data_IF_480803172949
#
_entry.id   IF_480803172949
#
_cell.length_a   1.000
_cell.length_b   1.000
_cell.length_c   1.000
_cell.angle_alpha   90.00
_cell.angle_beta   90.00
_cell.angle_gamma   90.00
#
_symmetry.space_group_name_H-M   'P 1'
#
loop_
_entity.id
_entity.type
_entity.pdbx_description
1 polymer ?
#
# COMPACT_ATOMS: atom_id res chain seq x y z
N UNK A 1 5.88 -19.68 -14.76
CA UNK A 1 5.25 -18.08 -14.29
C UNK A 1 5.23 -18.22 -12.69
N UNK A 2 6.25 -17.78 -11.50
CA UNK A 2 6.07 -17.65 -10.25
C UNK A 2 4.96 -16.76 -10.23
N UNK A 3 3.89 -16.99 -9.50
CA UNK A 3 2.83 -16.23 -9.24
C UNK A 3 2.92 -15.36 -8.18
N UNK A 4 3.32 -13.73 -8.54
CA UNK A 4 3.58 -12.97 -7.67
C UNK A 4 2.54 -13.07 -6.37
N UNK A 5 3.03 -12.93 -5.22
CA UNK A 5 1.46 -12.39 -4.27
C UNK A 5 0.44 -11.60 -5.06
N UNK A 6 -0.77 -12.06 -4.32
CA UNK A 6 -1.91 -11.55 -5.46
C UNK A 6 -2.24 -10.36 -4.33
N UNK A 7 -2.66 -9.14 -4.98
CA UNK A 7 -2.92 -7.73 -4.06
C UNK A 7 -4.40 -7.32 -4.48
N UNK A 8 -4.81 -8.16 -2.75
CA UNK A 8 -6.64 -7.41 -2.87
C UNK A 8 -6.41 -5.91 -2.98
N UNK A 9 -7.33 -5.51 -3.64
CA UNK A 9 -7.90 -3.98 -3.75
C UNK A 9 -9.30 -3.87 -3.78
N UNK A 10 -10.14 -3.23 -2.91
CA UNK A 10 -11.56 -2.80 -3.23
C UNK A 10 -11.74 -2.00 -4.54
N UNK A 11 -13.03 -2.07 -5.00
CA UNK A 11 -13.45 -0.71 -5.75
C UNK A 11 -12.94 0.54 -4.88
N UNK A 12 -12.83 1.69 -5.90
CA UNK A 12 -12.75 3.15 -5.72
C UNK A 12 -14.19 3.76 -5.30
N UNK A 13 -14.99 3.47 -5.44
CA UNK A 13 -16.37 3.51 -5.54
C UNK A 13 -17.01 3.10 -3.93
N UNK A 14 -16.31 2.16 -3.32
CA UNK A 14 -16.76 1.18 -2.02
C UNK A 14 -15.68 1.76 -1.10
N UNK A 15 -14.61 2.62 -0.99
CA UNK A 15 -13.64 2.88 -0.18
C UNK A 15 -14.78 4.06 0.70
N UNK A 16 -13.91 3.86 1.94
CA UNK A 16 -14.77 5.04 2.80
C UNK A 16 -14.85 6.17 2.09
N UNK A 17 -16.01 6.93 2.85
CA UNK A 17 -15.91 8.38 2.36
C UNK A 17 -16.01 9.25 3.45
N UNK A 18 -15.73 9.06 4.77
CA UNK A 18 -15.92 9.80 6.01
C UNK A 18 -15.38 8.90 6.76
N UNK A 19 -14.64 10.08 8.17
CA UNK A 19 -13.87 9.35 9.26
C UNK A 19 -15.22 8.18 9.85
N UNK A 20 -16.36 8.64 10.00
CA UNK A 20 -17.38 7.73 11.18
C UNK A 20 -17.85 6.08 10.21
N UNK A 21 -17.03 5.96 8.84
CA UNK A 21 -17.45 4.89 8.00
C UNK A 21 -16.00 3.79 8.67
N UNK A 22 -14.74 4.85 8.45
CA UNK A 22 -13.31 4.22 9.31
C UNK A 22 -13.76 3.71 10.71
N UNK A 23 -14.66 4.48 11.53
CA UNK A 23 -14.99 4.10 12.84
C UNK A 23 -15.87 3.33 12.74
N UNK A 24 -17.19 2.79 12.70
CA UNK A 24 -17.60 1.85 12.49
C UNK A 24 -17.24 0.43 12.31
N UNK A 25 -16.49 0.56 11.25
CA UNK A 25 -15.89 -0.97 11.08
C UNK A 25 -14.47 -1.37 11.54
N UNK A 26 -13.94 -0.73 12.25
CA UNK A 26 -12.89 -0.77 12.85
C UNK A 26 -13.10 -0.94 14.66
N UNK A 27 -12.63 -2.17 14.84
CA UNK A 27 -13.21 -2.32 16.46
C UNK A 27 -12.02 -2.20 17.28
N UNK A 28 -12.16 -2.20 18.52
CA UNK A 28 -11.24 -1.30 19.69
C UNK A 28 -9.84 -2.23 19.78
N UNK A 29 -10.06 -3.50 19.51
CA UNK A 29 -9.34 -4.13 19.30
C UNK A 29 -7.95 -4.11 17.87
N UNK A 30 -8.54 -4.00 17.01
CA UNK A 30 -7.63 -4.17 15.51
C UNK A 30 -7.43 -2.63 15.67
N UNK A 31 -8.14 -1.65 16.43
CA UNK A 31 -7.78 -0.17 16.22
C UNK A 31 -6.49 0.08 17.35
N UNK A 32 -6.53 -0.56 18.57
CA UNK A 32 -5.00 -0.83 19.57
C UNK A 32 -3.82 -1.84 18.81
N UNK A 33 -4.18 -2.60 17.80
CA UNK A 33 -3.00 -3.19 17.60
C UNK A 33 -2.62 -2.49 16.79
N UNK A 34 -3.44 -1.60 15.53
CA UNK A 34 -2.82 -0.69 14.53
C UNK A 34 -2.27 0.58 14.95
N UNK A 35 -2.33 1.07 16.27
CA UNK A 35 -1.72 1.94 17.51
C UNK A 35 -0.51 1.48 17.76
N UNK A 36 -0.49 0.15 18.56
CA UNK A 36 0.85 -0.50 18.94
C UNK A 36 2.15 -0.91 17.50
N UNK A 37 1.67 -1.04 16.72
CA UNK A 37 2.30 -1.38 15.57
C UNK A 37 2.68 -0.07 14.95
N UNK A 38 1.68 1.07 14.64
CA UNK A 38 2.50 2.46 14.30
C UNK A 38 3.15 2.94 15.29
N UNK A 39 3.16 2.95 16.91
CA UNK A 39 3.85 3.60 17.41
C UNK A 39 5.36 2.60 17.76
N UNK A 40 5.43 1.51 17.17
CA UNK A 40 6.50 0.70 16.97
C UNK A 40 7.28 1.40 16.11
N UNK A 41 6.69 1.78 14.58
CA UNK A 41 7.16 1.66 13.43
C UNK A 41 8.16 3.24 13.92
N UNK A 42 7.80 4.08 14.59
CA UNK A 42 8.43 5.55 14.40
C UNK A 42 9.89 5.44 14.61
N UNK A 43 10.36 4.15 15.53
CA UNK A 43 11.42 4.43 16.00
C UNK A 43 12.77 2.91 15.47
N UNK A 44 11.71 2.25 14.38
CA UNK A 44 12.11 1.26 14.13
C UNK A 44 12.89 0.97 12.78
N UNK A 45 13.86 0.59 12.25
CA UNK A 45 14.63 0.24 11.40
C UNK A 45 13.56 -0.17 10.15
N UNK A 46 14.22 -0.91 9.38
CA UNK A 46 13.38 -1.15 8.13
C UNK A 46 13.26 -3.23 8.31
N UNK A 47 13.75 -3.71 9.27
CA UNK A 47 13.87 -4.82 9.30
C UNK A 47 12.80 -5.12 10.59
N UNK A 48 13.10 -3.98 11.19
CA UNK A 48 12.14 -4.37 12.61
C UNK A 48 10.90 -3.79 12.22
N UNK A 49 10.83 -2.68 10.91
CA UNK A 49 9.33 -2.21 10.96
C UNK A 49 8.81 -3.72 10.07
N UNK A 50 9.26 -4.33 9.46
CA UNK A 50 8.78 -5.40 8.20
C UNK A 50 8.27 -6.55 9.62
N UNK A 51 8.77 -6.86 10.18
CA UNK A 51 8.72 -7.47 11.63
C UNK A 51 7.41 -7.72 12.05
N UNK A 52 7.19 -5.89 12.94
CA UNK A 52 6.29 -5.64 13.26
C UNK A 52 4.89 -5.75 12.45
N UNK A 53 5.05 -4.67 10.76
CA UNK A 53 3.93 -4.95 10.19
C UNK A 53 3.41 -6.43 9.89
N UNK A 54 4.72 -7.28 10.24
CA UNK A 54 3.80 -8.89 10.09
C UNK A 54 3.20 -9.61 10.93
N UNK A 55 3.86 -9.16 12.08
CA UNK A 55 3.13 -9.74 13.42
C UNK A 55 1.65 -9.11 13.34
N UNK A 56 1.54 -7.43 13.34
CA UNK A 56 0.31 -6.97 13.03
C UNK A 56 -0.60 -7.69 11.96
N UNK A 57 -0.55 -7.81 11.21
CA UNK A 57 -1.23 -8.54 9.38
C UNK A 57 -1.57 -9.90 9.93
N UNK A 58 -0.52 -10.98 10.83
CA UNK A 58 -0.77 -12.18 11.00
C UNK A 58 -1.65 -11.79 11.90
N UNK A 59 -1.46 -11.30 13.32
CA UNK A 59 -2.46 -10.82 14.02
C UNK A 59 -4.18 -11.25 13.67
N UNK A 60 -4.41 -10.04 12.96
CA UNK A 60 -5.91 -9.27 11.96
C UNK A 60 -6.14 -10.76 11.11
N UNK A 61 -5.38 -11.58 10.50
CA UNK A 61 -5.46 -12.28 10.00
C UNK A 61 -5.98 -13.70 10.40
N UNK A 62 -5.45 -13.96 11.50
CA UNK A 62 -5.92 -14.98 12.78
C UNK A 62 -7.33 -14.34 13.51
N UNK A 63 -7.06 -13.49 13.93
CA UNK A 63 -8.59 -12.91 15.07
C UNK A 63 -9.65 -12.62 14.09
N UNK A 64 -9.60 -12.23 12.54
CA UNK A 64 -10.78 -11.92 11.71
C UNK A 64 -10.75 -12.32 10.59
N UNK A 65 -10.83 -13.73 10.45
CA UNK A 65 -11.14 -15.08 9.49
C UNK A 65 -12.28 -14.66 8.54
N UNK A 66 -13.36 -14.12 9.07
CA UNK A 66 -14.70 -13.79 8.48
C UNK A 66 -14.22 -12.19 7.48
N UNK A 67 -13.44 -11.68 7.61
CA UNK A 67 -13.26 -10.65 7.01
C UNK A 67 -12.52 -10.74 6.07
N UNK A 68 -11.27 -12.04 5.54
CA UNK A 68 -10.22 -12.60 5.04
C UNK A 68 -11.59 -13.35 4.08
N UNK A 69 -12.20 -14.56 4.76
CA UNK A 69 -12.98 -15.16 3.77
C UNK A 69 -13.98 -15.00 3.18
N UNK A 70 -14.21 -13.49 2.84
CA UNK A 70 -15.33 -12.71 2.10
C UNK A 70 -14.87 -12.18 0.78
N UNK A 71 -13.78 -12.41 0.36
CA UNK A 71 -13.16 -12.31 -0.90
C UNK A 71 -14.19 -12.71 -2.05
N UNK A 72 -14.80 -12.23 -2.40
CA UNK A 72 -15.74 -12.24 -3.40
C UNK A 72 -15.50 -11.85 -4.49
N UNK A 73 -14.06 -12.65 -6.04
CA UNK A 73 -13.82 -12.19 -6.67
C UNK A 73 -14.68 -11.60 -7.49
N UNK A 74 -14.78 -10.40 -8.36
CA UNK A 74 -16.16 -9.53 -8.62
C UNK A 74 -15.84 -9.97 -9.91
N UNK A 75 -16.71 -10.99 -10.31
CA UNK A 75 -16.60 -11.28 -11.76
C UNK A 75 -18.12 -10.75 -12.38
N UNK A 76 -17.38 -9.57 -13.08
CA UNK A 76 -18.31 -8.67 -13.97
C UNK A 76 -18.81 -9.91 -15.10
N UNK A 77 -20.20 -10.26 -15.39
CA UNK A 77 -20.97 -10.65 -16.11
C UNK A 77 -22.25 -9.30 -16.33
N UNK A 78 -22.24 -9.21 -17.97
CA UNK A 78 -22.73 -7.55 -18.45
C UNK A 78 -21.93 -7.06 -18.95
N UNK A 79 -21.74 -6.81 -20.42
CA UNK A 79 -21.66 -5.52 -21.16
C UNK A 79 -20.14 -5.21 -20.96
N UNK A 80 -19.12 -5.57 -21.33
CA UNK A 80 -17.82 -5.01 -21.09
C UNK A 80 -17.64 -3.79 -21.61
N UNK A 81 -17.12 -2.82 -21.30
CA UNK A 81 -16.89 -1.06 -22.36
C UNK A 81 -15.65 -2.10 -22.64
N UNK A 82 -14.65 -1.13 -23.68
CA UNK A 82 -12.89 -1.12 -23.95
C UNK A 82 -12.26 -0.93 -22.66
N UNK A 83 -12.49 -0.18 -21.48
CA UNK A 83 -11.92 0.46 -20.74
C UNK A 83 -11.57 -0.27 -19.35
N UNK A 84 -13.31 -1.24 -18.84
CA UNK A 84 -13.00 -2.05 -18.38
C UNK A 84 -12.11 -3.41 -18.64
N UNK A 85 -12.09 -4.04 -20.02
CA UNK A 85 -11.02 -4.72 -20.23
C UNK A 85 -9.37 -4.66 -20.14
N UNK A 86 -9.16 -3.55 -20.63
CA UNK A 86 -7.80 -2.78 -20.31
C UNK A 86 -7.40 -3.16 -18.76
N UNK A 87 -8.16 -2.27 -17.82
CA UNK A 87 -8.16 -2.41 -16.80
C UNK A 87 -8.06 -3.88 -15.68
N UNK A 88 -8.83 -4.64 -16.33
CA UNK A 88 -8.70 -6.14 -16.10
C UNK A 88 -7.20 -6.88 -16.25
N UNK A 89 -6.77 -6.65 -17.76
CA UNK A 89 -5.63 -6.86 -18.23
C UNK A 89 -4.33 -6.69 -17.43
N UNK A 90 -4.64 -5.47 -17.34
CA UNK A 90 -3.34 -4.56 -16.23
C UNK A 90 -3.84 -5.08 -14.64
N UNK A 91 -4.69 -5.35 -14.26
CA UNK A 91 -4.89 -5.73 -12.57
C UNK A 91 -4.46 -7.26 -12.90
N UNK A 92 -4.48 -7.85 -13.77
CA UNK A 92 -4.05 -9.51 -13.96
C UNK A 92 -2.53 -9.44 -13.80
N UNK A 93 -2.45 -8.31 -14.64
CA UNK A 93 -0.44 -8.76 -15.10
C UNK A 93 0.07 -8.30 -14.03
N UNK A 94 -0.70 -7.19 -13.52
CA UNK A 94 0.13 -7.14 -11.75
C UNK A 94 -0.31 -7.54 -10.97
N UNK A 95 -1.11 -9.02 -10.93
CA UNK A 95 -1.68 -9.61 -9.67
C UNK A 95 -2.71 -9.29 -8.83
N UNK A 96 -3.08 -7.98 -9.45
CA UNK A 96 -4.01 -7.15 -8.62
C UNK A 96 -5.65 -7.98 -9.34
N UNK A 97 -6.45 -8.40 -7.45
CA UNK A 97 -7.65 -8.95 -7.70
C UNK A 97 -8.45 -7.61 -6.58
N UNK A 98 -9.63 -7.41 -7.70
CA UNK A 98 -10.73 -6.42 -7.41
C UNK A 98 -11.65 -7.54 -6.47
N UNK A 99 -12.07 -7.25 -5.13
CA UNK A 99 -12.80 -7.99 -3.98
C UNK A 99 -13.91 -6.85 -3.32
N UNK A 100 -15.02 -7.57 -3.59
CA UNK A 100 -16.19 -7.20 -2.67
C UNK A 100 -15.81 -7.86 -1.15
N UNK A 101 -16.10 -6.81 0.27
CA UNK A 101 -15.38 -7.32 1.56
C UNK A 101 -15.73 -5.81 2.18
N UNK A 102 -15.81 -6.19 3.36
CA UNK A 102 -15.45 -4.65 4.01
C UNK A 102 -14.53 -4.22 3.59
N UNK A 103 -14.59 -2.71 3.36
CA UNK A 103 -13.96 -1.85 2.62
C UNK A 103 -12.88 -1.09 3.77
N UNK A 104 -12.87 -0.89 4.94
CA UNK A 104 -12.01 -0.75 5.70
C UNK A 104 -10.95 -2.27 6.03
N UNK A 105 -11.07 -3.14 6.16
CA UNK A 105 -10.42 -3.79 6.27
C UNK A 105 -9.84 -4.38 4.93
N UNK A 106 -10.25 -4.41 3.76
CA UNK A 106 -9.71 -4.77 2.59
C UNK A 106 -8.40 -3.77 2.24
N UNK A 107 -8.58 -2.61 2.74
CA UNK A 107 -7.37 -1.48 2.47
C UNK A 107 -6.53 -1.52 3.49
N UNK A 108 -7.25 -2.06 5.31
CA UNK A 108 -6.03 -2.10 5.85
C UNK A 108 -4.92 -3.78 5.42
N UNK A 109 -5.57 -4.40 4.75
CA UNK A 109 -4.76 -5.66 4.65
C UNK A 109 -3.74 -5.31 3.56
N UNK A 110 -4.89 -4.79 1.97
CA UNK A 110 -3.53 -3.80 1.08
C UNK A 110 -2.45 -3.15 1.83
N UNK A 111 -3.07 -2.04 2.88
CA UNK A 111 -1.79 -1.70 3.52
C UNK A 111 -0.43 -2.67 4.16
N UNK A 112 -0.90 -3.64 4.95
CA UNK A 112 -0.32 -3.88 5.66
C UNK A 112 0.82 -5.02 4.83
N UNK A 113 0.18 -5.88 3.82
CA UNK A 113 0.91 -6.80 2.83
C UNK A 113 1.74 -6.03 1.57
N UNK A 114 1.36 -4.91 1.32
CA UNK A 114 2.43 -4.11 0.20
C UNK A 114 3.12 -3.11 0.96
N UNK A 115 3.25 -2.64 2.20
CA UNK A 115 4.54 -2.41 3.10
C UNK A 115 4.90 -3.57 3.40
N UNK A 116 4.85 -4.38 3.99
CA UNK A 116 5.85 -5.83 3.91
C UNK A 116 6.18 -6.16 3.04
N UNK A 117 6.18 -6.36 1.63
CA UNK A 117 6.26 -6.70 0.06
C UNK A 117 7.50 -5.60 0.30
N UNK A 118 7.30 -4.32 -0.04
CA UNK A 118 8.02 -3.55 0.18
C UNK A 118 9.24 -3.07 0.74
N UNK A 119 9.29 -3.68 2.02
CA UNK A 119 10.29 -3.49 3.13
C UNK A 119 11.03 -4.65 2.50
N UNK A 120 10.89 -5.99 2.57
CA UNK A 120 11.09 -7.32 2.32
C UNK A 120 11.80 -6.90 0.69
N UNK A 121 11.49 -6.39 -0.22
CA UNK A 121 12.35 -6.54 -1.48
C UNK A 121 13.44 -5.16 -1.26
N UNK A 122 13.15 -4.25 -0.28
CA UNK A 122 14.35 -3.53 -0.03
C UNK A 122 15.24 -4.36 1.03
N UNK A 123 14.85 -4.50 1.68
CA UNK A 123 15.68 -5.69 2.12
C UNK A 123 16.84 -6.92 2.01
N UNK A 124 15.61 -7.22 0.89
CA UNK A 124 16.72 -8.42 0.44
C UNK A 124 17.39 -8.19 -0.85
N UNK A 125 17.26 -6.87 -1.51
CA UNK A 125 17.91 -6.69 -2.93
C UNK A 125 18.63 -5.37 -2.99
N UNK A 126 18.27 -4.30 -1.52
CA UNK A 126 18.52 -3.27 -1.89
C UNK A 126 17.99 -2.19 -2.46
N UNK A 127 18.08 -1.22 -2.45
CA UNK A 127 17.43 -0.11 -3.31
C UNK A 127 18.42 1.38 -3.47
N UNK A 128 18.40 1.70 -4.83
CA UNK A 128 18.81 3.33 -5.05
C UNK A 128 18.26 4.48 -4.70
N UNK A 129 16.87 4.25 -4.19
CA UNK A 129 15.96 5.28 -3.78
C UNK A 129 16.87 6.15 -2.36
N UNK A 130 17.06 7.27 -2.55
CA UNK A 130 17.85 8.86 -1.60
C UNK A 130 17.21 8.68 -0.39
N UNK A 131 17.73 8.79 0.75
CA UNK A 131 16.99 8.67 1.87
C UNK A 131 15.82 9.29 2.46
N UNK A 132 15.85 10.76 1.61
CA UNK A 132 14.71 11.56 1.67
C UNK A 132 13.58 10.99 0.82
N UNK A 133 13.76 10.19 -0.26
CA UNK A 133 12.65 9.66 -0.94
C UNK A 133 11.84 8.69 0.24
N UNK A 134 13.24 7.84 0.70
CA UNK A 134 12.47 6.50 1.32
C UNK A 134 11.65 6.65 2.21
N UNK A 135 11.92 8.12 3.22
CA UNK A 135 11.89 8.47 4.40
C UNK A 135 10.19 8.78 3.92
N UNK A 136 9.97 9.64 2.59
CA UNK A 136 8.38 9.78 2.45
C UNK A 136 7.48 8.69 2.32
N UNK A 137 8.25 7.31 1.89
CA UNK A 137 7.52 6.45 1.54
C UNK A 137 7.17 5.79 2.52
N UNK A 138 8.04 5.81 3.54
CA UNK A 138 7.96 4.44 4.94
C UNK A 138 6.71 5.43 5.44
N UNK A 139 6.81 7.00 5.58
CA UNK A 139 6.23 8.07 6.44
C UNK A 139 4.95 8.18 5.95
N UNK A 140 4.59 7.96 4.28
CA UNK A 140 3.28 7.54 3.70
C UNK A 140 2.15 6.54 4.28
N UNK A 141 2.82 5.51 4.34
CA UNK A 141 2.27 4.16 5.35
C UNK A 141 1.80 4.51 6.92
N UNK A 142 2.83 5.08 7.70
CA UNK A 142 3.00 5.70 8.75
C UNK A 142 1.70 6.35 9.46
N UNK A 143 1.56 7.08 8.32
CA UNK A 143 0.61 8.41 8.05
C UNK A 143 -0.94 7.67 8.22
N UNK A 144 -0.87 6.93 7.24
CA UNK A 144 -2.05 6.18 6.85
C UNK A 144 -2.71 5.18 7.99
N UNK A 145 -1.33 4.52 8.47
CA UNK A 145 -1.77 3.35 9.82
C UNK A 145 -2.09 4.34 11.04
N UNK A 146 -1.42 5.55 11.27
CA UNK A 146 -2.18 6.35 12.37
C UNK A 146 -3.13 6.53 12.23
N UNK A 147 -3.90 7.24 10.99
CA UNK A 147 -5.17 7.78 10.43
C UNK A 147 -6.19 6.64 11.05
N UNK A 148 -5.92 5.39 10.16
CA UNK A 148 -6.74 4.44 10.59
C UNK A 148 -7.13 3.93 11.82
N UNK A 149 -5.88 3.90 12.97
CA UNK A 149 -6.00 3.64 14.42
C UNK A 149 -6.31 4.60 14.95
N UNK A 150 -7.06 6.26 14.33
CA UNK A 150 -7.58 6.81 15.18
C UNK A 150 -6.39 7.84 16.28
N UNK A 151 -5.25 7.91 15.81
CA UNK A 151 -4.06 8.20 16.50
C UNK A 151 -4.23 9.85 16.46
N UNK A 152 -3.75 10.55 17.15
CA UNK A 152 -3.19 11.80 16.83
C UNK A 152 -2.53 11.85 16.09
N UNK A 153 -1.75 12.38 14.74
CA UNK A 153 -0.88 12.80 14.37
C UNK A 153 0.87 13.44 14.99
N UNK A 154 1.34 12.56 15.94
CA UNK A 154 2.45 13.10 15.99
C UNK A 154 3.81 13.64 15.44
N UNK A 155 4.50 13.88 15.65
CA UNK A 155 5.61 14.54 14.42
C UNK A 155 6.33 13.02 14.53
N UNK A 156 6.45 12.60 13.41
CA UNK A 156 7.43 11.64 13.69
C UNK A 156 8.76 11.94 13.81
N UNK A 157 9.26 10.75 15.14
CA UNK A 157 10.69 11.33 14.86
C UNK A 157 11.11 10.53 13.80
N UNK A 158 12.75 11.00 13.86
CA UNK A 158 13.12 11.03 12.17
C UNK A 158 14.09 9.51 12.93
N UNK A 159 13.28 8.57 11.96
CA UNK A 159 13.69 7.06 12.05
C UNK A 159 15.48 7.11 11.71
N UNK A 160 15.56 5.92 12.50
CA UNK A 160 17.19 5.53 12.26
C UNK A 160 16.70 4.89 10.85
N UNK A 161 17.39 5.80 9.64
CA UNK A 161 17.02 4.85 8.24
C UNK A 161 18.21 3.91 7.87
N UNK A 162 17.93 2.54 8.11
CA UNK A 162 18.96 1.65 7.48
C UNK A 162 18.59 1.09 6.26
N UNK A 163 18.67 1.87 5.15
CA UNK A 163 19.06 2.03 3.61
C UNK A 163 19.77 0.80 3.06
N UNK A 164 19.20 -0.16 2.59
CA UNK A 164 20.22 -1.51 2.35
C UNK A 164 20.48 -0.72 0.49
N UNK A 165 21.65 -0.73 0.81
CA UNK A 165 22.53 -0.42 -1.13
C UNK A 165 22.03 -1.72 -1.46
N UNK A 166 22.01 -0.96 -2.94
CA UNK A 166 21.62 -2.38 -3.54
C UNK A 166 22.39 -2.99 -3.86
N UNK A 167 22.86 -4.01 -3.91
CA UNK A 167 23.52 -4.95 -4.68
C UNK A 167 24.21 -5.19 -5.83
N UNK A 168 25.31 -4.68 -6.52
CA UNK A 168 25.67 -4.67 -7.40
C UNK A 168 24.84 -6.18 -8.78
N UNK A 169 24.46 -4.89 -9.72
CA UNK A 169 23.17 -5.19 -10.29
C UNK A 169 23.49 -6.65 -11.46
N UNK A 170 25.33 -7.52 -10.85
CA UNK A 170 25.59 -8.97 -11.61
C UNK A 170 24.85 -10.20 -10.40
N UNK A 171 24.50 -9.54 -9.74
CA UNK A 171 23.68 -10.46 -8.55
C UNK A 171 22.41 -11.43 -9.27
N UNK A 172 22.31 -12.49 -9.03
CA UNK A 172 21.90 -13.43 -9.41
C UNK A 172 20.54 -13.59 -9.37
N UNK A 173 20.18 -13.00 -8.20
CA UNK A 173 18.74 -12.53 -7.28
C UNK A 173 17.83 -11.87 -7.54
N UNK A 174 18.57 -10.32 -8.58
CA UNK A 174 17.59 -9.20 -8.68
C UNK A 174 16.55 -10.07 -10.22
N UNK A 175 15.15 -9.53 -9.80
CA UNK A 175 13.92 -9.77 -10.52
C UNK A 175 13.58 -8.33 -10.83
N UNK A 176 13.89 -7.76 -11.74
CA UNK A 176 13.45 -6.65 -12.28
C UNK A 176 11.58 -6.47 -12.55
N UNK A 177 10.98 -7.70 -12.84
CA UNK A 177 9.39 -8.07 -13.06
C UNK A 177 9.02 -7.97 -11.62
N UNK A 178 9.94 -8.44 -10.76
CA UNK A 178 8.99 -8.21 -9.29
C UNK A 178 9.48 -7.11 -8.44
N UNK A 179 10.33 -6.24 -9.13
CA UNK A 179 10.61 -4.96 -8.53
C UNK A 179 9.19 -4.06 -9.39
N UNK A 180 9.42 -3.87 -10.40
CA UNK A 180 7.92 -3.47 -11.21
C UNK A 180 6.69 -3.97 -10.12
N UNK A 181 6.37 -5.14 -10.43
CA UNK A 181 4.99 -5.62 -10.01
C UNK A 181 4.67 -4.50 -8.23
N UNK A 182 5.93 -4.65 -7.70
CA UNK A 182 5.93 -4.86 -5.92
C UNK A 182 5.64 -3.18 -6.03
N UNK A 183 6.29 -2.69 -6.78
CA UNK A 183 6.32 -0.75 -6.83
C UNK A 183 4.87 -0.60 -7.52
N UNK A 184 4.54 -1.69 -8.17
CA UNK A 184 2.56 -0.94 -8.78
C UNK A 184 1.56 -1.38 -7.56
N UNK A 185 2.28 -2.69 -6.89
CA UNK A 185 1.28 -2.75 -5.62
C UNK A 185 0.96 -1.41 -4.28
N UNK A 186 2.62 -1.40 -3.65
CA UNK A 186 3.01 0.41 -2.96
C UNK A 186 2.46 0.99 -3.61
N UNK A 187 2.33 1.79 -4.92
CA UNK A 187 1.60 2.66 -5.52
C UNK A 187 0.01 2.62 -5.79
N UNK A 188 -0.28 1.62 -5.79
CA UNK A 188 -2.09 1.14 -5.98
C UNK A 188 -2.46 1.46 -4.93
N UNK A 189 -1.46 1.15 -3.46
CA UNK A 189 -2.72 1.07 -1.97
C UNK A 189 -2.12 2.84 -1.70
N UNK A 190 -1.25 3.19 -1.92
CA UNK A 190 -1.23 4.82 -1.25
C UNK A 190 -1.87 5.53 -2.00
N UNK A 191 -2.75 4.97 -3.58
CA UNK A 191 -3.56 5.83 -4.06
C UNK A 191 -5.02 5.65 -3.99
N UNK A 192 -5.19 4.33 -3.48
CA UNK A 192 -6.62 4.20 -2.79
C UNK A 192 -6.74 4.78 -1.18
N UNK A 193 -5.67 4.79 -0.73
CA UNK A 193 -5.27 5.25 0.68
C UNK A 193 -5.58 7.10 0.46
N UNK A 194 -4.91 7.52 -0.58
CA UNK A 194 -5.49 8.88 -0.82
C UNK A 194 -6.55 9.71 -1.57
N UNK A 195 -7.70 8.55 -2.18
CA UNK A 195 -8.88 8.64 -2.26
C UNK A 195 -9.65 8.87 -0.96
N UNK A 196 -9.54 7.25 0.03
CA UNK A 196 -10.13 7.87 1.66
C UNK A 196 -9.40 9.37 2.25
N UNK A 197 -8.75 9.52 2.47
CA UNK A 197 -7.81 10.88 2.88
C UNK A 197 -8.66 12.37 2.39
N UNK A 198 -8.63 12.01 1.20
CA UNK A 198 -9.65 13.55 0.18
C UNK A 198 -10.95 13.14 0.78
N UNK A 199 -11.78 11.93 0.61
CA UNK A 199 -13.11 11.70 0.61
C UNK A 199 -13.28 12.16 1.88
N UNK A 200 -12.47 11.95 3.35
CA UNK A 200 -12.53 12.11 4.91
C UNK A 200 -12.37 13.82 4.46
N UNK A 201 -11.71 14.33 4.05
CA UNK A 201 -11.06 15.89 3.74
C UNK A 201 -12.44 16.55 3.53
N UNK A 202 -13.14 16.03 2.43
CA UNK A 202 -14.12 17.15 2.16
C UNK A 202 -15.78 16.33 2.87
N UNK A 203 -15.47 15.62 3.39
CA UNK A 203 -16.92 15.51 4.65
C UNK A 203 -16.67 16.01 5.64
N UNK A 204 -15.77 16.12 6.08
CA UNK A 204 -14.61 17.46 7.72
C UNK A 204 -15.02 18.61 7.11
N UNK A 205 -14.58 19.01 6.10
CA UNK A 205 -14.55 20.29 5.55
C UNK A 205 -16.43 20.72 5.09
N UNK A 206 -16.98 19.97 4.91
CA UNK A 206 -18.76 20.26 4.74
C UNK A 206 -19.31 19.55 6.05
N UNK A 207 -18.61 19.33 7.34
CA UNK A 207 -19.49 19.23 8.31
C UNK A 207 -18.97 20.78 9.35
N UNK A 208 -17.71 21.75 8.93
CA UNK A 208 -17.01 22.16 9.34
C UNK A 208 -16.57 22.06 10.43
N UNK A 209 -15.49 20.69 10.48
CA UNK A 209 -14.82 20.38 11.41
C UNK A 209 -12.96 20.26 10.88
N UNK A 210 -12.98 21.57 10.81
CA UNK A 210 -11.91 22.11 10.23
C UNK A 210 -10.44 21.47 10.66
N UNK A 211 -10.26 21.41 12.26
CA UNK A 211 -9.12 20.44 12.74
C UNK A 211 -9.06 19.29 12.00
N UNK A 212 -10.03 18.57 11.84
CA UNK A 212 -10.05 17.20 11.19
C UNK A 212 -9.79 17.20 9.49
N UNK A 213 -10.32 18.30 9.07
CA UNK A 213 -9.88 18.61 7.62
C UNK A 213 -8.69 18.75 7.76
N UNK A 214 -7.58 19.80 8.27
CA UNK A 214 -6.31 20.19 8.57
C UNK A 214 -5.92 18.25 8.48
N UNK A 215 -6.06 17.42 9.61
CA UNK A 215 -5.54 16.51 9.62
C UNK A 215 -5.43 15.34 8.17
N UNK A 216 -6.92 15.42 7.54
CA UNK A 216 -7.03 14.77 6.53
C UNK A 216 -6.10 15.20 5.49
N UNK A 217 -6.03 16.51 5.46
CA UNK A 217 -5.10 16.87 3.95
C UNK A 217 -3.90 16.80 4.26
N UNK A 218 -3.35 17.10 5.34
CA UNK A 218 -2.39 16.56 5.75
C UNK A 218 -1.35 15.18 5.86
N UNK A 219 -2.42 13.98 5.94
CA UNK A 219 -2.27 12.76 5.45
C UNK A 219 -2.68 12.52 3.75
N UNK A 220 -3.10 12.99 3.09
CA UNK A 220 -3.00 12.75 1.73
C UNK A 220 -1.80 13.62 1.10
N UNK A 221 -1.27 14.62 1.68
CA UNK A 221 0.19 15.30 0.65
C UNK A 221 0.96 14.44 1.12
N UNK A 222 1.16 13.90 2.66
CA UNK A 222 1.96 12.44 2.55
C UNK A 222 2.18 11.40 1.72
N UNK A 223 0.75 10.99 1.54
CA UNK A 223 0.40 9.97 0.21
C UNK A 223 0.47 10.01 -1.38
N UNK A 224 0.84 11.45 -1.35
CA UNK A 224 0.99 12.07 -2.68
C UNK A 224 2.70 11.94 -2.62
N UNK A 225 3.48 12.27 -1.83
CA UNK A 225 4.97 12.00 -1.76
C UNK A 225 5.30 10.64 -1.56
N UNK A 226 4.75 9.65 -0.98
CA UNK A 226 4.70 8.50 -1.14
C UNK A 226 4.70 7.77 -2.25
N UNK A 227 3.70 8.30 -3.02
CA UNK A 227 3.13 7.80 -4.57
C UNK A 227 4.50 8.09 -5.53
N UNK A 228 4.90 9.34 -5.27
CA UNK A 228 6.06 9.66 -5.80
C UNK A 228 7.32 8.62 -5.96
N UNK A 229 7.47 8.74 -4.55
CA UNK A 229 8.72 7.87 -4.60
C UNK A 229 8.43 6.40 -4.63
N UNK A 230 7.24 5.49 -4.28
CA UNK A 230 6.69 4.56 -4.91
C UNK A 230 6.79 3.93 -6.67
N UNK A 231 6.63 5.23 -7.25
CA UNK A 231 7.27 5.18 -8.82
C UNK A 231 8.61 5.08 -9.11
N UNK A 232 9.36 5.99 -8.27
CA UNK A 232 10.88 5.58 -8.36
C UNK A 232 11.12 4.17 -7.81
N UNK A 233 10.89 3.49 -6.79
CA UNK A 233 11.00 2.52 -7.07
C UNK A 233 10.87 1.49 -7.61
N UNK A 234 9.51 1.46 -8.37
CA UNK A 234 8.67 0.72 -9.25
C UNK A 234 10.22 0.85 -10.53
N UNK A 235 10.80 2.07 -10.79
CA UNK A 235 11.75 1.83 -11.60
C UNK A 235 13.39 1.78 -11.32
N UNK A 236 13.85 1.18 -10.10
CA UNK A 236 14.46 0.59 -9.63
C UNK A 236 15.27 -0.11 -10.32
N UNK A 237 15.77 0.38 -11.78
CA UNK A 237 16.54 -1.09 -12.57
C UNK A 237 17.15 -0.25 -13.73
N UNK A 238 18.01 -1.19 -14.10
CA UNK A 238 18.49 -0.11 -15.69
C UNK A 238 17.42 0.00 -16.47
N UNK A 239 17.67 0.76 -17.61
CA UNK A 239 16.99 0.71 -18.70
C UNK A 239 16.81 -0.47 -19.67
N UNK A 240 17.76 -1.27 -20.25
CA UNK A 240 18.25 -2.78 -20.46
C UNK A 240 17.42 -3.20 -19.74
N UNK A 241 16.70 -3.63 -18.26
CA UNK A 241 16.28 -4.64 -17.94
C UNK A 241 14.81 -4.48 -18.21
N UNK A 242 14.64 -2.78 -18.28
CA UNK A 242 13.17 -2.33 -19.00
C UNK A 242 12.61 -3.11 -20.02
N UNK A 243 13.34 -2.77 -20.87
CA UNK A 243 13.45 -3.26 -22.14
C UNK A 243 13.58 -5.05 -22.70
N UNK A 244 14.88 -5.34 -21.79
CA UNK A 244 14.52 -7.03 -22.12
C UNK A 244 13.59 -7.65 -21.36
N UNK A 245 13.12 -7.56 -20.10
CA UNK A 245 12.55 -7.94 -19.16
C UNK A 245 11.11 -7.85 -19.06
N UNK A 246 10.95 -6.29 -18.45
CA UNK A 246 9.60 -6.03 -17.70
C UNK A 246 8.82 -5.44 -19.64
N UNK A 247 9.09 -4.75 -19.94
CA UNK A 247 8.03 -4.57 -21.36
C UNK A 247 7.86 -5.79 -21.96
N UNK A 248 8.73 -6.81 -22.76
CA UNK A 248 8.37 -8.02 -23.18
C UNK A 248 7.05 -8.75 -22.57
N UNK A 249 7.53 -8.56 -21.01
CA UNK A 249 6.23 -9.74 -20.48
C UNK A 249 4.82 -8.91 -20.50
N UNK A 250 4.88 -7.30 -20.56
CA UNK A 250 3.62 -6.92 -20.54
C UNK A 250 2.48 -6.50 -22.41
N UNK A 251 3.36 -7.61 -23.30
CA UNK A 251 3.07 -7.30 -24.52
C UNK A 251 1.45 -8.52 -24.29
N UNK A 252 0.79 -8.74 -25.24
CA UNK A 252 -0.14 -9.80 -25.36
C UNK A 252 0.46 -10.76 -26.10
N UNK A 253 0.19 -12.31 -25.95
CA UNK A 253 0.54 -12.98 -27.06
C UNK A 253 0.35 -13.39 -27.99
N UNK A 254 0.77 -12.89 -28.88
CA UNK A 254 0.76 -12.96 -30.66
C UNK A 254 -0.25 -14.30 -30.58
#
# INVERSE_FOLDING_TARGET
>A
MEQYSKLYLTRPEKLPRHRGEISQNCSLEVQSAIADCTYKLRSSNDADALRHIRETFNWILLNFPSVVARHQTVTKSVERNEKDYYVEIVDNYMGVVRVDGDPFFVLLQSILQAYSELLEEALSVGTSIKAPKWRNLRHAFESILSYLAQESIAPSADPCLTISRRSNPADNNYNPLRRWVIGHHVFYVLIQSLIVALNCFHAEMRAENFQEAEVAIAIATSLMWGAESALRFTGDFSSSQFQDVVRPSMMPPN
#
